data_IF_493650264406
#
_entry.id   IF_493650264406
#
_cell.length_a   1.000
_cell.length_b   1.000
_cell.length_c   1.000
_cell.angle_alpha   90.00
_cell.angle_beta   90.00
_cell.angle_gamma   90.00
#
_symmetry.space_group_name_H-M   'P 1'
#
loop_
_entity.id
_entity.type
_entity.pdbx_description
1 polymer ?
#
# COMPACT_ATOMS: atom_id res chain seq x y z
N UNK A 1 -50.30 5.57 57.05
CA UNK A 1 -49.79 4.92 56.13
C UNK A 1 -49.34 5.86 54.88
N UNK A 2 -47.94 5.57 54.94
CA UNK A 2 -47.20 6.64 53.49
C UNK A 2 -46.61 5.67 52.53
N UNK A 3 -47.28 5.49 51.66
CA UNK A 3 -46.29 4.32 50.77
C UNK A 3 -44.96 5.08 50.26
N UNK A 4 -43.86 4.62 50.33
CA UNK A 4 -42.82 5.25 49.45
C UNK A 4 -42.45 4.54 48.21
N UNK A 5 -42.96 4.67 47.36
CA UNK A 5 -42.91 4.71 46.01
C UNK A 5 -40.78 5.16 45.23
N UNK A 6 -39.93 3.65 45.32
CA UNK A 6 -38.61 3.52 44.81
C UNK A 6 -38.72 3.44 43.19
N UNK A 7 -38.18 4.71 43.37
CA UNK A 7 -37.72 4.72 41.52
C UNK A 7 -36.73 3.97 41.23
N UNK A 8 -36.63 3.23 40.54
CA UNK A 8 -35.43 2.53 39.82
C UNK A 8 -35.05 3.02 38.80
N UNK A 9 -33.85 3.86 39.03
CA UNK A 9 -33.02 5.02 37.72
C UNK A 9 -32.46 3.74 37.07
N UNK A 10 -33.02 3.49 35.60
CA UNK A 10 -31.86 2.63 34.52
C UNK A 10 -30.92 3.43 34.03
N UNK A 11 -29.90 3.34 34.74
CA UNK A 11 -28.56 3.70 33.73
C UNK A 11 -28.20 3.16 32.77
N UNK A 12 -29.15 3.60 31.78
CA UNK A 12 -28.21 3.37 30.21
C UNK A 12 -27.01 3.88 30.40
N UNK A 13 -26.30 3.02 30.32
CA UNK A 13 -24.00 2.90 30.14
C UNK A 13 -24.32 2.77 28.67
N UNK A 14 -24.03 4.08 27.89
CA UNK A 14 -24.17 4.58 26.57
C UNK A 14 -22.66 3.81 26.69
N UNK A 15 -22.25 2.28 25.85
CA UNK A 15 -20.78 2.19 25.55
C UNK A 15 -20.27 2.67 24.50
N UNK A 16 -19.15 3.44 24.57
CA UNK A 16 -18.44 4.14 23.83
C UNK A 16 -17.94 3.30 22.71
N UNK A 17 -18.18 3.02 21.59
CA UNK A 17 -17.65 2.25 20.86
C UNK A 17 -16.52 1.93 20.64
N UNK A 18 -15.72 1.29 20.44
CA UNK A 18 -14.10 1.43 20.75
C UNK A 18 -14.06 1.95 19.52
N UNK A 19 -13.43 3.02 19.00
CA UNK A 19 -13.23 4.03 17.96
C UNK A 19 -11.98 2.69 16.82
N UNK A 20 -13.03 2.37 16.13
CA UNK A 20 -12.49 1.43 14.92
C UNK A 20 -10.94 1.82 14.20
N UNK A 21 -10.11 0.99 14.42
CA UNK A 21 -9.05 1.10 13.72
C UNK A 21 -8.77 1.78 12.55
N UNK A 22 -7.39 2.70 12.45
CA UNK A 22 -7.49 3.47 11.03
C UNK A 22 -6.23 3.08 10.52
N UNK A 23 -6.89 2.89 8.94
CA UNK A 23 -6.29 1.76 8.06
C UNK A 23 -5.62 3.25 7.38
N UNK A 24 -4.39 2.74 7.14
CA UNK A 24 -3.45 3.01 6.11
C UNK A 24 -3.09 2.07 4.68
N UNK A 25 -4.39 2.60 3.88
CA UNK A 25 -4.14 1.39 2.27
C UNK A 25 -2.40 1.71 1.55
N UNK A 26 -1.50 1.24 1.87
CA UNK A 26 0.11 1.33 1.76
C UNK A 26 0.28 0.97 0.06
N UNK A 27 -1.19 0.32 -0.75
CA UNK A 27 -1.29 -0.40 -2.09
C UNK A 27 -2.33 -0.58 -2.68
N UNK A 28 -2.66 0.11 -3.75
CA UNK A 28 -3.68 1.01 -4.32
C UNK A 28 -3.88 1.42 -5.73
N UNK A 29 -4.62 1.20 -6.55
CA UNK A 29 -4.48 1.76 -7.92
C UNK A 29 -5.93 2.33 -8.18
N UNK A 30 -5.33 3.34 -9.33
CA UNK A 30 -6.64 4.02 -9.32
C UNK A 30 -6.06 4.56 -11.32
N UNK A 31 -6.08 3.50 -11.90
CA UNK A 31 -5.79 3.41 -13.73
C UNK A 31 -7.27 3.96 -13.95
N UNK A 32 -6.65 4.26 -15.67
CA UNK A 32 -8.15 4.75 -16.77
C UNK A 32 -8.87 4.32 -16.97
N UNK A 33 -8.97 2.84 -16.42
CA UNK A 33 -10.19 1.67 -16.93
C UNK A 33 -10.88 1.94 -15.92
N UNK A 34 -10.56 2.38 -14.71
CA UNK A 34 -11.79 2.65 -13.23
C UNK A 34 -12.03 4.01 -13.70
N UNK A 35 -11.92 5.24 -14.17
CA UNK A 35 -12.06 6.39 -14.44
C UNK A 35 -13.45 6.58 -14.43
N UNK A 36 -13.83 6.26 -15.43
CA UNK A 36 -15.59 6.18 -16.18
C UNK A 36 -16.49 5.50 -15.10
N UNK A 37 -16.41 3.76 -14.85
CA UNK A 37 -17.22 3.39 -13.56
C UNK A 37 -17.10 3.84 -11.61
N UNK A 38 -15.90 4.47 -11.38
CA UNK A 38 -15.81 4.95 -10.24
C UNK A 38 -14.91 6.06 -10.37
N UNK A 39 -15.62 6.82 -10.89
CA UNK A 39 -15.29 8.26 -10.69
C UNK A 39 -14.61 9.43 -9.64
N UNK A 40 -13.72 10.14 -9.53
CA UNK A 40 -12.82 10.86 -8.22
C UNK A 40 -13.90 11.04 -7.36
N UNK A 41 -15.08 11.71 -7.11
CA UNK A 41 -15.42 11.43 -5.91
C UNK A 41 -16.42 10.38 -4.94
N UNK A 42 -16.00 9.70 -6.31
CA UNK A 42 -17.01 8.27 -5.75
C UNK A 42 -16.17 7.66 -4.96
N UNK A 43 -14.82 7.64 -5.79
CA UNK A 43 -13.38 7.43 -5.25
C UNK A 43 -13.01 7.09 -3.97
N UNK A 44 -13.14 8.79 -3.80
CA UNK A 44 -12.66 9.14 -2.01
C UNK A 44 -13.77 8.94 -1.59
N UNK A 45 -15.39 8.73 -2.05
CA UNK A 45 -16.36 8.37 -1.00
C UNK A 45 -16.10 6.69 -0.26
N UNK A 46 -15.53 5.68 -1.28
CA UNK A 46 -15.68 4.41 -1.30
C UNK A 46 -14.49 4.53 -0.21
N UNK A 47 -12.89 4.89 0.07
CA UNK A 47 -12.05 5.10 0.83
C UNK A 47 -12.32 5.89 2.42
N UNK A 48 -13.07 6.73 2.09
CA UNK A 48 -13.51 7.71 3.42
C UNK A 48 -14.28 6.73 3.99
N UNK A 49 -15.14 5.64 3.55
CA UNK A 49 -16.79 5.08 4.10
C UNK A 49 -16.07 3.76 4.31
N UNK A 50 -14.85 3.43 3.73
CA UNK A 50 -14.16 2.03 4.40
C UNK A 50 -13.17 2.75 5.56
N UNK A 51 -13.17 3.73 6.55
CA UNK A 51 -12.27 4.27 7.24
C UNK A 51 -10.82 4.79 7.22
N UNK A 52 -10.61 4.24 5.91
CA UNK A 52 -9.03 4.78 5.34
C UNK A 52 -8.68 6.40 5.84
N UNK A 53 -7.40 6.35 6.54
CA UNK A 53 -6.88 7.33 7.04
C UNK A 53 -6.12 8.11 5.84
N UNK A 54 -4.93 7.19 4.99
CA UNK A 54 -4.59 7.27 3.91
C UNK A 54 -4.47 6.32 2.98
N UNK A 55 -4.27 6.97 1.78
CA UNK A 55 -3.78 6.01 0.79
C UNK A 55 -2.86 6.55 -0.23
N UNK A 56 -1.74 5.12 -0.30
CA UNK A 56 -0.93 5.38 -1.57
C UNK A 56 -1.33 4.81 -2.45
N UNK A 57 -1.19 6.31 -3.27
CA UNK A 57 -2.05 5.67 -4.93
C UNK A 57 -1.09 5.54 -5.80
N UNK A 58 -0.90 4.91 -6.53
CA UNK A 58 -0.71 4.62 -8.27
C UNK A 58 -1.48 4.20 -9.26
N UNK A 59 -1.19 4.75 -10.24
CA UNK A 59 -1.81 4.86 -11.43
C UNK A 59 -1.29 4.45 -13.12
N UNK A 60 -1.83 3.75 -13.97
CA UNK A 60 -1.18 3.84 -15.45
C UNK A 60 -2.73 4.41 -16.16
N UNK A 61 -2.19 5.25 -16.42
CA UNK A 61 -1.40 6.67 -16.37
C UNK A 61 -1.77 7.43 -14.87
N UNK A 62 -0.70 8.03 -14.94
CA UNK A 62 -0.11 9.35 -13.91
C UNK A 62 -1.24 10.10 -13.30
N UNK A 63 -2.30 10.45 -14.59
CA UNK A 63 -3.54 11.01 -14.29
C UNK A 63 -4.33 10.96 -13.01
N UNK A 64 -4.52 9.95 -13.20
CA UNK A 64 -5.54 9.00 -12.08
C UNK A 64 -5.42 9.36 -10.40
N UNK A 65 -3.90 9.15 -10.16
CA UNK A 65 -3.71 9.37 -8.72
C UNK A 65 -3.83 11.16 -8.73
N UNK A 66 -3.35 12.13 -9.70
CA UNK A 66 -3.69 13.17 -9.49
C UNK A 66 -5.14 13.59 -9.46
N UNK A 67 -6.04 13.25 -10.54
CA UNK A 67 -7.17 13.46 -9.89
C UNK A 67 -7.74 13.44 -8.37
N UNK A 68 -7.48 11.74 -8.20
CA UNK A 68 -7.67 11.93 -6.27
C UNK A 68 -7.00 12.49 -5.78
N UNK A 69 -6.16 13.40 -5.86
CA UNK A 69 -5.15 14.33 -5.27
C UNK A 69 -5.75 15.70 -5.11
N UNK A 70 -6.20 16.03 -6.02
CA UNK A 70 -7.18 17.43 -6.57
C UNK A 70 -8.09 17.06 -5.63
N UNK A 71 -8.60 16.09 -5.49
CA UNK A 71 -10.32 16.32 -4.65
C UNK A 71 -10.23 15.54 -3.02
N UNK A 72 -9.04 15.29 -2.65
CA UNK A 72 -8.71 14.47 -1.46
C UNK A 72 -7.39 14.45 -0.94
N UNK A 73 -6.54 15.66 -0.41
CA UNK A 73 -4.96 15.58 -0.71
C UNK A 73 -4.70 15.58 0.94
N UNK A 74 -5.94 15.46 2.08
CA UNK A 74 -5.66 15.00 3.03
C UNK A 74 -5.45 13.54 3.46
N UNK A 75 -5.91 13.09 2.20
CA UNK A 75 -5.80 11.27 1.95
C UNK A 75 -5.34 10.96 1.01
N UNK A 76 -5.34 11.03 -0.19
CA UNK A 76 -4.25 10.82 -0.70
C UNK A 76 -2.89 10.75 -1.27
N UNK A 77 -1.85 9.85 -1.66
CA UNK A 77 -0.82 10.26 -0.89
C UNK A 77 -0.13 9.45 -2.66
N UNK A 78 0.20 10.38 -3.45
CA UNK A 78 1.03 10.32 -4.85
C UNK A 78 1.84 9.34 -5.05
N UNK A 79 2.14 8.40 -5.78
CA UNK A 79 2.78 7.39 -6.58
C UNK A 79 2.80 7.50 -7.91
N UNK A 80 4.41 7.32 -8.20
CA UNK A 80 4.81 7.63 -9.64
C UNK A 80 5.00 6.18 -10.27
N UNK A 81 4.19 5.81 -11.46
CA UNK A 81 4.34 4.74 -11.95
C UNK A 81 5.25 4.82 -13.08
N UNK A 82 6.03 3.69 -13.43
CA UNK A 82 7.36 4.11 -14.59
C UNK A 82 6.49 3.13 -15.82
N UNK A 83 4.91 3.51 -16.03
CA UNK A 83 4.20 3.04 -17.55
C UNK A 83 3.09 4.06 -17.30
N UNK A 84 2.83 4.72 -18.84
CA UNK A 84 1.79 5.22 -19.28
C UNK A 84 0.38 4.92 -19.47
N UNK A 85 0.54 3.32 -19.64
CA UNK A 85 -0.81 2.44 -19.94
C UNK A 85 -0.55 1.11 -19.06
N UNK A 86 -1.10 0.39 -19.00
CA UNK A 86 -1.09 -0.99 -18.22
C UNK A 86 -0.29 -1.85 -19.21
N UNK A 87 -0.57 -1.86 -20.41
CA UNK A 87 -0.07 -2.47 -21.54
C UNK A 87 1.46 -2.62 -21.20
N UNK A 88 2.02 -1.59 -20.55
CA UNK A 88 3.86 -1.28 -20.54
C UNK A 88 4.56 -1.85 -19.42
N UNK A 89 3.11 -2.81 -18.62
CA UNK A 89 3.49 -3.53 -17.04
C UNK A 89 4.93 -4.09 -17.45
N UNK A 90 4.81 -5.43 -18.36
CA UNK A 90 5.97 -6.16 -18.56
C UNK A 90 7.16 -5.84 -19.77
N UNK A 91 7.11 -4.30 -20.14
CA UNK A 91 7.96 -3.88 -20.89
C UNK A 91 8.63 -2.27 -21.09
N UNK A 92 7.97 -1.49 -19.72
CA UNK A 92 8.45 -0.26 -19.52
C UNK A 92 10.21 0.12 -18.75
N UNK A 93 10.74 -1.53 -18.50
CA UNK A 93 11.92 -1.46 -18.53
C UNK A 93 13.25 -1.49 -19.09
N UNK A 94 12.80 -1.52 -20.98
CA UNK A 94 13.21 -1.54 -21.58
C UNK A 94 13.47 -0.42 -22.68
N UNK A 95 12.07 -0.01 -22.10
CA UNK A 95 11.78 1.75 -23.41
C UNK A 95 12.34 2.87 -22.98
N UNK A 96 13.27 3.41 -23.54
CA UNK A 96 13.59 4.60 -23.30
C UNK A 96 13.11 5.91 -23.19
N UNK A 97 11.82 5.91 -24.07
CA UNK A 97 11.35 6.77 -23.60
C UNK A 97 10.34 6.98 -22.48
N UNK A 98 10.49 5.91 -21.40
CA UNK A 98 10.27 6.45 -19.99
C UNK A 98 10.71 7.06 -19.60
N UNK A 99 12.02 7.21 -19.50
CA UNK A 99 13.07 8.07 -18.52
C UNK A 99 12.67 9.51 -18.68
N UNK A 100 12.07 10.13 -20.13
CA UNK A 100 11.91 11.86 -20.01
C UNK A 100 10.21 11.56 -19.02
N UNK A 101 9.47 10.96 -19.49
CA UNK A 101 8.26 10.65 -18.88
C UNK A 101 8.12 10.73 -17.57
N UNK A 102 9.75 10.11 -16.53
CA UNK A 102 9.26 10.32 -15.33
C UNK A 102 10.22 11.58 -14.90
N UNK A 103 10.91 11.93 -15.76
CA UNK A 103 11.57 13.74 -15.52
C UNK A 103 10.49 14.68 -15.85
N UNK A 104 9.51 14.71 -16.39
CA UNK A 104 8.99 15.43 -16.98
C UNK A 104 7.50 15.14 -15.78
N UNK A 105 7.24 14.02 -15.47
CA UNK A 105 5.99 13.95 -14.49
C UNK A 105 6.63 14.41 -12.94
N UNK A 106 8.24 14.26 -12.72
CA UNK A 106 8.68 14.34 -11.12
C UNK A 106 8.75 16.14 -11.66
N UNK A 107 9.26 17.10 -12.39
CA UNK A 107 9.06 18.07 -12.21
C UNK A 107 7.76 19.13 -12.29
N UNK A 108 7.04 18.48 -12.42
CA UNK A 108 5.50 18.77 -12.96
C UNK A 108 4.41 18.80 -11.55
N UNK A 109 4.68 17.40 -10.74
CA UNK A 109 4.30 16.91 -9.39
C UNK A 109 4.70 16.76 -8.54
N UNK A 110 4.33 16.45 -7.21
CA UNK A 110 4.98 15.80 -6.05
C UNK A 110 4.33 14.49 -5.63
N UNK A 111 5.80 13.70 -5.28
CA UNK A 111 5.20 11.57 -5.27
C UNK A 111 5.88 11.50 -4.54
N UNK A 112 5.49 10.76 -3.51
CA UNK A 112 5.98 9.90 -2.28
C UNK A 112 7.12 8.95 -2.26
N UNK A 113 6.65 8.07 -3.56
CA UNK A 113 7.77 7.41 -4.11
C UNK A 113 8.04 7.05 -5.79
N UNK A 114 8.28 6.56 -6.44
CA UNK A 114 8.44 5.85 -8.03
C UNK A 114 7.56 3.97 -7.70
N UNK A 115 6.64 3.80 -8.47
CA UNK A 115 6.14 2.35 -8.10
C UNK A 115 4.84 2.66 -8.40
N UNK A 116 3.58 1.39 -7.91
CA UNK A 116 4.67 0.31 -8.14
C UNK A 116 4.60 -0.33 -9.17
N UNK A 117 5.86 -0.89 -9.45
CA UNK A 117 6.72 -1.43 -11.07
C UNK A 117 6.95 -2.76 -10.43
N UNK A 118 6.71 -3.48 -11.67
CA UNK A 118 7.27 -4.97 -11.96
C UNK A 118 8.64 -4.87 -12.35
N UNK A 119 9.49 -5.62 -11.73
CA UNK A 119 10.88 -6.18 -12.30
C UNK A 119 11.63 -7.14 -11.73
N UNK A 120 11.60 -7.87 -12.52
CA UNK A 120 12.43 -9.12 -11.85
C UNK A 120 13.80 -9.44 -12.53
N UNK A 121 14.97 -9.92 -11.44
CA UNK A 121 15.94 -10.30 -11.85
C UNK A 121 17.03 -9.32 -12.17
N UNK A 122 17.49 -9.93 -13.21
CA UNK A 122 18.67 -9.15 -13.87
C UNK A 122 18.18 -7.65 -15.01
N UNK A 123 17.00 -7.75 -14.71
CA UNK A 123 16.10 -6.47 -15.65
C UNK A 123 16.38 -5.92 -14.67
N UNK A 124 16.67 -5.38 -13.56
CA UNK A 124 16.94 -5.04 -12.63
C UNK A 124 18.13 -3.92 -13.10
N UNK A 125 18.99 -4.63 -13.54
CA UNK A 125 20.25 -3.61 -14.03
C UNK A 125 20.26 -3.04 -15.32
N UNK A 126 19.33 -3.07 -16.02
CA UNK A 126 18.98 -2.47 -17.28
C UNK A 126 18.89 -0.54 -17.24
N UNK A 127 19.48 -0.25 -18.36
CA UNK A 127 19.55 1.13 -18.26
C UNK A 127 18.31 2.51 -17.66
N UNK A 128 17.20 1.74 -18.28
CA UNK A 128 15.77 2.32 -17.68
C UNK A 128 15.43 2.18 -16.30
N UNK A 129 15.96 0.90 -15.69
CA UNK A 129 15.65 0.34 -13.90
C UNK A 129 16.81 1.85 -13.19
N UNK A 130 17.98 1.45 -13.43
CA UNK A 130 19.23 2.09 -13.15
C UNK A 130 18.81 3.48 -13.47
N UNK A 131 18.18 4.60 -14.27
CA UNK A 131 18.25 5.92 -14.36
C UNK A 131 16.47 5.92 -13.59
N UNK A 132 15.97 5.15 -13.52
CA UNK A 132 14.61 5.45 -12.13
C UNK A 132 15.18 5.47 -11.12
N UNK A 133 15.82 4.70 -10.65
CA UNK A 133 16.54 4.42 -9.53
C UNK A 133 17.54 5.70 -9.20
N UNK A 134 18.41 6.47 -9.99
CA UNK A 134 18.86 7.22 -9.85
C UNK A 134 17.90 8.58 -9.21
N UNK A 135 16.86 8.91 -9.98
CA UNK A 135 15.29 9.82 -10.41
C UNK A 135 15.11 9.82 -8.52
N UNK A 136 14.70 8.65 -8.53
CA UNK A 136 14.28 8.16 -6.71
C UNK A 136 15.16 8.91 -5.78
N UNK A 137 16.23 8.64 -6.44
CA UNK A 137 17.71 8.81 -5.51
C UNK A 137 17.21 10.75 -5.57
N UNK A 138 17.29 10.92 -6.42
CA UNK A 138 18.01 12.85 -6.71
C UNK A 138 16.70 13.12 -6.22
N UNK A 139 15.24 13.15 -6.07
CA UNK A 139 14.18 13.31 -5.23
C UNK A 139 13.62 13.25 -4.13
N UNK A 140 14.81 12.16 -3.53
CA UNK A 140 14.02 11.39 -2.36
C UNK A 140 13.26 10.64 -1.60
N UNK A 141 12.57 10.08 -3.08
CA UNK A 141 11.70 8.61 -3.31
C UNK A 141 11.90 7.48 -2.67
N UNK A 142 11.39 6.75 -2.53
CA UNK A 142 10.93 5.30 -1.95
C UNK A 142 10.64 4.86 -2.65
N UNK A 143 11.03 3.89 -3.77
CA UNK A 143 10.87 2.66 -4.77
C UNK A 143 9.55 1.61 -3.96
N UNK A 144 8.64 1.79 -4.23
CA UNK A 144 7.23 0.59 -4.70
C UNK A 144 7.49 -0.76 -5.81
N UNK A 145 8.62 -1.87 -4.86
CA UNK A 145 8.87 -2.66 -5.92
C UNK A 145 7.75 -4.04 -6.15
N UNK A 146 7.20 -4.47 -6.94
CA UNK A 146 6.93 -5.65 -7.39
C UNK A 146 7.74 -6.31 -7.71
N UNK A 147 8.75 -7.22 -7.09
CA UNK A 147 9.86 -7.94 -7.56
C UNK A 147 10.39 -9.09 -7.20
N UNK A 148 10.95 -10.01 -7.62
CA UNK A 148 11.68 -11.15 -6.74
C UNK A 148 13.12 -10.63 -5.77
N UNK A 149 13.00 -11.31 -5.03
CA UNK A 149 14.30 -11.46 -3.94
C UNK A 149 15.81 -10.95 -5.03
N UNK A 150 15.68 -11.25 -6.29
CA UNK A 150 17.20 -11.11 -6.67
C UNK A 150 17.40 -9.61 -7.36
N UNK A 151 15.84 -9.43 -7.97
CA UNK A 151 15.72 -7.95 -8.10
C UNK A 151 15.85 -6.77 -6.83
N UNK A 152 15.35 -6.70 -5.40
CA UNK A 152 15.33 -6.63 -5.00
C UNK A 152 16.76 -6.29 -4.08
N UNK A 153 17.74 -6.99 -4.02
CA UNK A 153 19.06 -7.08 -4.15
C UNK A 153 19.79 -6.30 -4.82
N UNK A 154 19.22 -6.04 -6.19
CA UNK A 154 19.95 -5.57 -7.19
C UNK A 154 19.69 -3.64 -6.67
N UNK A 155 18.70 -3.52 -6.54
CA UNK A 155 17.96 -2.07 -6.40
C UNK A 155 18.67 -1.70 -5.07
N UNK A 156 18.77 -2.40 -3.87
CA UNK A 156 19.72 -1.96 -2.98
C UNK A 156 21.37 -2.14 -3.16
N UNK A 157 21.88 -3.16 -4.42
CA UNK A 157 22.84 -2.37 -4.48
C UNK A 157 23.32 -1.79 -5.36
N UNK A 158 21.83 -0.92 -6.13
CA UNK A 158 22.63 0.24 -7.28
C UNK A 158 22.68 1.10 -5.39
N UNK A 159 21.47 1.43 -4.50
CA UNK A 159 21.19 2.29 -3.95
C UNK A 159 20.96 2.01 -2.79
N UNK A 160 22.12 1.52 -2.02
CA UNK A 160 22.53 1.04 -0.19
C UNK A 160 21.38 2.01 0.86
N UNK A 161 21.07 2.89 0.86
CA UNK A 161 20.34 3.72 1.40
C UNK A 161 18.95 3.81 1.09
N UNK A 162 18.54 3.12 -0.17
CA UNK A 162 16.87 3.10 -0.78
C UNK A 162 16.03 3.03 0.36
N UNK A 163 14.38 3.63 0.41
CA UNK A 163 13.95 2.87 1.08
C UNK A 163 12.97 1.87 0.22
N UNK A 164 12.66 0.54 0.46
CA UNK A 164 12.16 0.10 -0.81
C UNK A 164 10.65 -0.42 0.02
N UNK A 165 9.72 -0.23 -0.77
CA UNK A 165 8.32 -0.98 -0.13
C UNK A 165 8.21 -2.36 -1.34
N UNK A 166 8.19 -3.07 -0.61
CA UNK A 166 8.20 -4.46 -1.39
C UNK A 166 7.04 -5.56 -1.31
N UNK A 167 6.36 -4.54 -2.44
CA UNK A 167 5.06 -5.01 -2.86
C UNK A 167 4.77 -6.45 -3.00
N UNK A 168 3.14 -6.81 -1.74
CA UNK A 168 3.01 -8.34 -1.76
C UNK A 168 4.08 -8.75 -0.78
N UNK A 169 4.96 -8.83 -0.07
CA UNK A 169 6.22 -9.22 0.53
C UNK A 169 7.44 -10.40 -0.69
N UNK A 170 6.68 -9.70 -1.77
CA UNK A 170 7.51 -10.92 -3.41
C UNK A 170 7.03 -12.13 -3.17
N UNK A 171 5.38 -11.84 -2.83
CA UNK A 171 4.97 -13.26 -2.46
C UNK A 171 5.80 -14.88 -1.64
N UNK A 172 6.96 -14.25 -1.58
CA UNK A 172 7.92 -15.19 -0.39
C UNK A 172 6.90 -15.75 0.74
N UNK A 173 7.97 -16.62 1.04
CA UNK A 173 7.08 -17.26 2.58
C UNK A 173 7.91 -16.58 3.61
N UNK A 174 7.09 -16.28 5.07
CA UNK A 174 7.49 -15.43 6.50
C UNK A 174 8.82 -15.33 6.76
N UNK A 175 9.54 -16.83 6.62
CA UNK A 175 10.76 -16.99 6.81
C UNK A 175 12.04 -16.47 5.59
N UNK A 176 11.98 -16.27 4.76
CA UNK A 176 12.17 -15.22 3.55
C UNK A 176 12.28 -13.78 3.36
N UNK A 177 11.27 -13.23 3.72
CA UNK A 177 10.28 -12.37 4.00
C UNK A 177 11.30 -11.65 5.22
N UNK A 178 11.38 -12.43 6.32
CA UNK A 178 12.37 -12.31 7.72
C UNK A 178 13.62 -12.27 7.35
N UNK A 179 14.03 -12.89 6.88
CA UNK A 179 15.58 -12.82 6.14
C UNK A 179 16.11 -11.40 5.14
N UNK A 180 15.19 -11.04 4.51
CA UNK A 180 15.26 -9.73 3.64
C UNK A 180 14.87 -8.71 4.52
N UNK A 181 14.41 -8.85 5.92
CA UNK A 181 13.87 -7.74 6.32
C UNK A 181 15.27 -7.56 7.58
N UNK A 182 15.83 -8.79 8.02
CA UNK A 182 17.30 -8.29 8.73
C UNK A 182 18.27 -8.11 8.05
N UNK A 183 18.30 -7.84 6.33
CA UNK A 183 19.45 -7.93 5.92
C UNK A 183 19.11 -6.07 5.06
N UNK A 184 17.90 -6.15 5.02
CA UNK A 184 18.43 -4.48 4.88
C UNK A 184 16.96 -3.46 5.53
N UNK A 185 17.28 -2.35 6.07
CA UNK A 185 17.09 -1.98 6.99
C UNK A 185 15.94 -0.86 6.19
N UNK A 186 16.35 -0.92 4.98
CA UNK A 186 15.58 -0.14 3.95
C UNK A 186 14.80 -0.58 3.36
N UNK A 187 13.99 -1.83 4.12
CA UNK A 187 12.77 -2.69 3.12
C UNK A 187 11.72 -2.59 4.29
N UNK A 188 10.64 -2.31 3.59
CA UNK A 188 9.27 -2.32 4.15
C UNK A 188 8.52 -3.39 3.17
N UNK A 189 7.29 -4.18 3.79
CA UNK A 189 6.66 -5.14 2.96
C UNK A 189 5.09 -4.36 3.24
N UNK A 190 4.44 -4.85 1.92
CA UNK A 190 2.87 -4.75 2.23
C UNK A 190 2.59 -5.93 2.27
N UNK A 191 1.40 -6.61 2.18
CA UNK A 191 0.24 -7.35 2.50
C UNK A 191 -0.39 -7.62 1.26
N UNK A 192 -0.78 -6.56 0.79
CA UNK A 192 -1.70 -6.57 -0.34
C UNK A 192 -1.39 -7.65 -1.44
N UNK A 193 -3.31 -8.09 -1.50
CA UNK A 193 -3.36 -9.76 -2.34
C UNK A 193 -2.84 -10.92 -1.87
N UNK A 194 -2.38 -10.31 -0.80
CA UNK A 194 -2.15 -11.94 0.10
C UNK A 194 -3.32 -12.44 0.93
N UNK A 195 -3.35 -13.61 0.99
CA UNK A 195 -4.25 -14.18 2.02
C UNK A 195 -4.03 -15.41 3.24
N UNK A 196 -2.46 -15.53 2.94
CA UNK A 196 -1.96 -16.36 3.75
C UNK A 196 -1.67 -16.06 5.24
N UNK A 197 -1.34 -14.74 5.11
CA UNK A 197 -0.93 -14.13 6.44
C UNK A 197 -2.06 -14.03 7.66
N UNK A 198 -3.59 -14.20 6.94
CA UNK A 198 -4.38 -14.51 8.42
C UNK A 198 -5.55 -15.06 7.73
N UNK A 199 -6.34 -15.96 8.29
CA UNK A 199 -7.90 -16.69 8.05
C UNK A 199 -8.46 -16.37 9.24
N UNK A 200 -10.14 -15.99 8.78
CA UNK A 200 -10.97 -16.27 10.02
C UNK A 200 -10.35 -14.97 11.09
N UNK A 201 -10.17 -14.30 10.62
CA UNK A 201 -9.55 -13.40 11.99
C UNK A 201 -7.98 -13.86 12.73
N UNK A 202 -7.92 -14.42 12.29
CA UNK A 202 -6.42 -15.06 13.20
C UNK A 202 -5.38 -15.31 12.38
N UNK A 203 -4.00 -14.47 12.47
CA UNK A 203 -2.82 -14.12 12.10
C UNK A 203 -2.13 -15.83 12.29
N UNK A 204 -1.51 -16.50 10.70
CA UNK A 204 -0.85 -17.46 10.60
C UNK A 204 0.18 -17.28 11.78
N UNK A 205 0.96 -18.29 12.55
CA UNK A 205 1.71 -18.80 13.35
C UNK A 205 3.15 -18.06 12.60
N UNK A 206 3.31 -18.23 11.23
CA UNK A 206 5.16 -18.09 11.09
C UNK A 206 4.77 -16.71 10.88
N UNK A 207 3.50 -15.82 9.99
CA UNK A 207 3.63 -14.29 9.67
C UNK A 207 3.64 -13.89 11.37
N UNK A 208 2.98 -14.07 12.07
CA UNK A 208 3.01 -13.78 13.16
C UNK A 208 4.16 -13.17 14.01
N UNK A 209 5.00 -14.52 13.88
CA UNK A 209 6.60 -14.79 14.42
C UNK A 209 7.25 -13.72 13.51
N UNK A 210 7.10 -13.14 12.09
CA UNK A 210 7.48 -11.79 11.32
C UNK A 210 7.17 -10.74 11.07
N UNK A 211 5.66 -10.27 12.42
CA UNK A 211 5.07 -9.00 12.72
C UNK A 211 5.64 -8.50 14.16
N UNK A 212 5.48 -9.80 15.23
CA UNK A 212 6.56 -9.61 16.02
C UNK A 212 7.80 -9.10 16.24
N UNK A 213 8.77 -9.75 15.39
CA UNK A 213 10.52 -9.41 14.98
C UNK A 213 10.30 -7.86 14.57
N UNK A 214 9.41 -7.79 13.62
CA UNK A 214 9.37 -6.36 12.89
C UNK A 214 7.78 -5.24 12.88
N UNK A 215 7.22 -4.84 13.76
CA UNK A 215 6.32 -4.58 13.98
C UNK A 215 6.15 -3.48 13.18
N UNK A 216 7.24 -2.81 12.97
CA UNK A 216 6.87 -1.02 12.45
C UNK A 216 7.46 -1.13 10.36
N UNK A 217 7.73 -2.83 10.33
CA UNK A 217 8.11 -3.01 8.53
C UNK A 217 7.16 -3.63 7.68
N UNK A 218 5.89 -3.65 8.20
CA UNK A 218 4.57 -3.91 7.24
C UNK A 218 3.63 -3.03 7.05
N UNK A 219 2.80 -3.37 6.18
CA UNK A 219 1.91 -2.20 5.90
C UNK A 219 0.92 -2.95 5.31
N UNK A 220 -0.30 -2.58 5.40
CA UNK A 220 -2.11 -3.32 4.88
C UNK A 220 -2.00 -2.55 3.57
N UNK A 221 -2.27 -3.04 2.66
CA UNK A 221 -2.82 -2.97 1.23
C UNK A 221 -4.02 -4.03 0.85
N UNK A 222 -4.41 -3.31 -0.25
CA UNK A 222 -5.87 -3.56 -0.90
C UNK A 222 -5.25 -4.58 -2.29
N UNK A 223 -4.42 -3.91 -2.88
CA UNK A 223 -4.10 -3.74 -4.54
C UNK A 223 -5.30 -4.03 -5.18
N UNK A 224 -6.30 -2.60 -5.34
CA UNK A 224 -7.44 -2.40 -6.49
C UNK A 224 -7.40 -1.83 -7.25
N UNK A 225 -6.31 -3.00 -8.44
CA UNK A 225 -6.49 -2.74 -9.64
C UNK A 225 -7.19 -2.89 -10.81
N UNK A 226 -7.89 -3.60 -10.36
CA UNK A 226 -9.56 -3.45 -11.34
C UNK A 226 -10.27 -2.27 -10.98
N UNK A 227 -10.92 -1.78 -12.18
CA UNK A 227 -12.59 -1.37 -11.26
C UNK A 227 -13.34 -2.15 -10.29
N UNK A 228 -13.70 -3.51 -10.65
CA UNK A 228 -14.45 -4.08 -9.81
C UNK A 228 -13.84 -4.37 -7.71
N UNK A 229 -12.38 -4.29 -8.25
CA UNK A 229 -11.91 -4.15 -7.12
C UNK A 229 -11.70 -3.54 -5.82
N UNK A 230 -12.73 -1.96 -6.04
CA UNK A 230 -12.96 -1.01 -5.87
C UNK A 230 -14.23 -0.80 -5.04
N UNK A 231 -14.94 -1.73 -4.69
CA UNK A 231 -15.90 -2.04 -4.26
C UNK A 231 -16.32 -2.82 -3.71
N UNK A 232 -14.69 -3.58 -3.19
CA UNK A 232 -14.54 -4.37 -2.17
C UNK A 232 -13.30 -3.94 -1.26
N UNK A 233 -13.09 -2.64 -1.52
CA UNK A 233 -12.43 -1.95 -0.35
C UNK A 233 -12.74 -1.91 1.03
N UNK A 234 -13.95 -1.53 1.28
CA UNK A 234 -14.54 -1.66 2.70
C UNK A 234 -14.75 -3.22 3.68
N UNK A 235 -14.94 -3.99 2.86
CA UNK A 235 -14.60 -5.31 3.18
C UNK A 235 -13.24 -5.45 3.39
N UNK A 236 -12.01 -5.71 2.83
CA UNK A 236 -10.87 -5.54 2.73
C UNK A 236 -10.41 -4.50 4.05
N UNK A 237 -10.71 -3.71 4.20
CA UNK A 237 -10.05 -2.67 4.90
C UNK A 237 -11.00 -3.27 6.55
N UNK A 238 -12.38 -4.06 6.70
CA UNK A 238 -12.82 -4.82 7.67
C UNK A 238 -12.05 -5.79 7.90
N UNK A 239 -11.42 -6.94 7.00
CA UNK A 239 -10.73 -7.80 7.63
C UNK A 239 -9.86 -7.50 7.80
N UNK A 240 -8.82 -6.75 7.04
CA UNK A 240 -7.55 -6.25 7.80
C UNK A 240 -8.35 -5.49 9.39
N UNK A 241 -8.83 -5.35 9.35
CA UNK A 241 -9.04 -4.33 11.38
C UNK A 241 -9.35 -6.10 11.96
N UNK A 242 -10.08 -6.67 11.66
CA UNK A 242 -10.17 -8.60 12.41
C UNK A 242 -8.78 -9.34 12.63
N UNK A 243 -7.92 -9.09 11.56
CA UNK A 243 -6.52 -10.20 12.08
C UNK A 243 -5.67 -9.00 12.17
N UNK A 244 -5.91 -7.80 12.68
CA UNK A 244 -4.76 -6.64 13.25
C UNK A 244 -5.23 -7.25 14.59
N UNK A 245 -6.56 -7.06 15.15
CA UNK A 245 -7.30 -6.98 16.34
C UNK A 245 -6.64 -8.55 17.62
N UNK A 246 -5.74 -9.35 16.32
CA UNK A 246 -5.50 -10.40 17.08
C UNK A 246 -4.18 -10.49 17.19
N UNK A 247 -3.09 -9.42 16.81
CA UNK A 247 -1.78 -9.04 17.21
C UNK A 247 -1.92 -8.14 18.87
N UNK A 248 -0.85 -8.18 19.24
CA UNK A 248 -0.80 -6.89 20.33
C UNK A 248 -1.11 -5.32 19.55
N UNK A 249 -1.70 -4.98 20.75
CA UNK A 249 -1.89 -3.13 20.14
C UNK A 249 -0.43 -2.45 19.67
N UNK A 250 0.49 -2.91 20.30
CA UNK A 250 1.62 -2.25 19.66
C UNK A 250 1.89 -2.69 18.43
N UNK A 251 1.64 -3.33 18.25
CA UNK A 251 1.75 -4.37 16.78
C UNK A 251 1.24 -4.11 15.74
N UNK A 252 0.31 -3.69 16.15
CA UNK A 252 -1.07 -3.89 15.09
C UNK A 252 -1.18 -2.05 14.62
#
# INVERSE_FOLDING_TARGET
>A
MRSLVAGVGLCLAFGAGAAELPIFDAHLHYSHDAWDSVPPKQAIAILRKAGLKRALISSSGDEGQQRLYAEAPDLVIPELRPYRARGEIGSWFRDQSVVPYLEDRLKKYRYAGIGEFHLYGADADLPVPRRMVQLARQHKLFLHAHSDVDAVERLFKQWPEARILWAHSGFDRPEKVREMLRKYKGLWCDLAFRADHARGGKVDPDWRGAFLEFPDRFMVGTDSYTPERWHYIGEHASWSRQWLADLPDDVA
#
